data_IF_168861132188
#
_entry.id   IF_168861132188
#
_cell.length_a   1.000
_cell.length_b   1.000
_cell.length_c   1.000
_cell.angle_alpha   90.00
_cell.angle_beta   90.00
_cell.angle_gamma   90.00
#
_symmetry.space_group_name_H-M   'P 1'
#
loop_
_entity.id
_entity.type
_entity.pdbx_description
1 polymer ?
#
# COMPACT_ATOMS: atom_id res chain seq x y z
N UNK A 1 -27.99 24.05 19.77
CA UNK A 1 -27.40 23.34 21.02
C UNK A 1 -26.83 22.07 19.69
N UNK A 2 -25.37 22.17 19.37
CA UNK A 2 -24.68 21.79 18.54
C UNK A 2 -24.49 20.68 19.61
N UNK A 3 -24.52 19.74 19.62
CA UNK A 3 -23.89 18.41 20.28
C UNK A 3 -22.42 18.00 19.31
N UNK A 4 -22.01 18.58 19.79
CA UNK A 4 -20.38 17.84 19.17
C UNK A 4 -20.46 16.93 19.25
N UNK A 5 -20.37 15.66 18.43
CA UNK A 5 -19.60 14.27 18.89
C UNK A 5 -18.67 14.31 19.52
N UNK A 6 -17.89 13.16 20.55
CA UNK A 6 -16.55 13.55 21.03
C UNK A 6 -15.74 13.30 19.88
N UNK A 7 -14.58 14.20 20.01
CA UNK A 7 -13.33 13.62 19.02
C UNK A 7 -13.36 12.02 19.04
N UNK A 8 -13.31 11.50 17.71
CA UNK A 8 -12.61 10.17 17.44
C UNK A 8 -11.41 10.40 17.89
N UNK A 9 -11.19 8.80 18.92
CA UNK A 9 -10.25 8.37 19.44
C UNK A 9 -9.04 8.41 17.77
N UNK A 10 -7.92 9.34 17.60
CA UNK A 10 -6.74 8.82 16.65
C UNK A 10 -6.46 7.71 16.67
N UNK A 11 -6.15 7.49 15.58
CA UNK A 11 -5.36 5.97 15.27
C UNK A 11 -6.62 4.62 15.55
N UNK A 12 -8.08 4.74 15.69
CA UNK A 12 -8.47 3.65 15.94
C UNK A 12 -8.71 2.47 15.42
N UNK A 13 -8.50 2.69 13.82
CA UNK A 13 -8.27 1.74 13.54
C UNK A 13 -7.13 0.57 13.79
N UNK A 14 -6.21 1.38 13.75
CA UNK A 14 -4.80 0.49 14.33
C UNK A 14 -5.44 -0.53 15.58
N UNK A 15 -5.98 0.69 16.59
CA UNK A 15 -6.21 0.32 17.67
C UNK A 15 -6.82 -0.94 17.86
N UNK A 16 -8.35 -0.94 17.06
CA UNK A 16 -9.27 -1.89 16.55
C UNK A 16 -8.57 -3.02 15.46
N UNK A 17 -8.00 -2.96 15.17
CA UNK A 17 -6.66 -4.38 14.31
C UNK A 17 -5.65 -4.73 15.57
N UNK A 18 -5.14 -3.87 16.41
CA UNK A 18 -4.65 -5.05 17.75
C UNK A 18 -5.04 -5.24 18.93
N UNK A 19 -6.73 -5.32 18.96
CA UNK A 19 -7.91 -5.61 20.04
C UNK A 19 -8.53 -7.36 19.09
N UNK A 20 -8.08 -7.24 17.53
CA UNK A 20 -8.65 -8.50 17.21
C UNK A 20 -8.22 -9.96 17.79
N UNK A 21 -9.27 -10.51 18.57
CA UNK A 21 -9.82 -11.70 18.96
C UNK A 21 -9.53 -13.10 18.19
N UNK A 22 -9.76 -13.14 17.17
CA UNK A 22 -9.54 -14.25 15.73
C UNK A 22 -8.41 -14.22 15.78
N UNK A 23 -6.98 -13.55 15.91
CA UNK A 23 -5.95 -13.89 15.67
C UNK A 23 -4.89 -13.89 17.37
N UNK A 24 -3.93 -14.59 17.04
CA UNK A 24 -3.20 -14.94 18.07
C UNK A 24 -2.03 -13.93 18.34
N UNK A 25 -2.03 -13.47 19.88
CA UNK A 25 -1.40 -12.03 20.35
C UNK A 25 -0.39 -12.78 20.39
N UNK A 26 0.89 -11.80 20.93
CA UNK A 26 1.00 -10.17 19.83
C UNK A 26 1.25 -10.29 18.47
N UNK A 27 -0.22 -9.29 18.54
CA UNK A 27 -0.20 -8.79 16.67
C UNK A 27 0.77 -7.64 16.69
N UNK A 28 1.09 -7.92 15.35
CA UNK A 28 1.69 -6.19 14.83
C UNK A 28 0.99 -5.26 14.16
N UNK A 29 1.43 -4.44 13.63
CA UNK A 29 0.95 -3.58 12.50
C UNK A 29 1.49 -2.79 11.69
N UNK A 30 1.19 -2.08 10.73
CA UNK A 30 2.24 -1.84 9.56
C UNK A 30 1.88 -3.12 8.03
N UNK A 31 2.72 -2.35 7.21
CA UNK A 31 2.65 -2.91 5.89
C UNK A 31 4.00 -3.81 5.65
N UNK A 32 2.99 -4.68 4.85
CA UNK A 32 3.95 -5.79 4.00
C UNK A 32 4.74 -4.86 3.06
N UNK A 33 6.47 -4.87 2.55
CA UNK A 33 6.72 -3.68 2.32
C UNK A 33 7.91 -4.35 0.45
N UNK A 34 7.40 -4.46 -0.66
CA UNK A 34 8.15 -4.97 -1.20
C UNK A 34 9.37 -4.08 -2.31
N UNK A 35 10.45 -4.66 -2.34
CA UNK A 35 11.41 -3.84 -2.94
C UNK A 35 11.54 -4.50 -4.44
N UNK A 36 11.03 -3.68 -5.34
CA UNK A 36 11.22 -3.98 -6.68
C UNK A 36 12.27 -3.33 -7.56
N UNK A 37 13.03 -2.80 -6.65
CA UNK A 37 14.14 -1.87 -7.68
C UNK A 37 14.93 -2.05 -6.95
N UNK A 38 15.96 -2.64 -7.21
CA UNK A 38 17.45 -2.34 -6.38
C UNK A 38 18.63 -1.83 -7.32
N UNK A 39 18.03 -0.37 -7.94
CA UNK A 39 19.30 0.62 -8.39
C UNK A 39 19.58 1.56 -7.58
N UNK A 40 19.06 1.95 -6.76
CA UNK A 40 19.88 2.92 -5.76
C UNK A 40 19.43 1.98 -4.19
N UNK A 41 20.37 2.26 -3.46
CA UNK A 41 20.45 1.76 -2.23
C UNK A 41 20.10 2.89 -1.00
N UNK A 42 20.78 3.99 -1.43
CA UNK A 42 20.89 4.94 -0.40
C UNK A 42 19.18 5.63 -0.48
N UNK A 43 18.86 5.88 -1.72
CA UNK A 43 17.20 6.10 -1.74
C UNK A 43 16.42 5.14 -1.33
N UNK A 44 16.33 3.64 -1.31
CA UNK A 44 15.86 3.29 -0.70
C UNK A 44 16.13 3.09 0.58
N UNK A 45 17.08 3.23 1.47
CA UNK A 45 17.13 2.91 2.94
C UNK A 45 16.61 4.55 3.46
N UNK A 46 17.21 5.94 2.46
CA UNK A 46 15.66 7.32 2.53
C UNK A 46 14.72 6.99 2.53
N UNK A 47 13.84 6.50 1.89
CA UNK A 47 12.41 5.43 2.08
C UNK A 47 11.83 5.19 3.07
N UNK A 48 13.05 3.96 3.82
CA UNK A 48 12.47 3.49 5.00
C UNK A 48 12.56 4.01 6.30
N UNK A 49 13.80 5.11 5.96
CA UNK A 49 14.13 6.23 7.32
C UNK A 49 13.01 7.30 7.40
N UNK A 50 12.19 7.81 6.28
CA UNK A 50 11.10 8.33 6.00
C UNK A 50 9.72 7.89 6.24
N UNK A 51 9.59 6.83 6.58
CA UNK A 51 8.38 6.00 7.07
C UNK A 51 9.08 5.73 8.67
N UNK A 52 9.66 5.63 9.10
CA UNK A 52 10.12 5.54 10.85
C UNK A 52 9.59 6.77 11.47
N UNK A 53 10.51 7.77 10.25
CA UNK A 53 10.40 9.19 11.26
C UNK A 53 8.93 9.57 11.17
N UNK A 54 8.19 9.64 10.21
CA UNK A 54 7.10 9.78 10.40
C UNK A 54 6.13 9.28 11.32
N UNK A 55 6.09 8.21 11.06
CA UNK A 55 5.59 6.95 11.83
C UNK A 55 5.55 7.86 13.52
N UNK A 56 6.76 8.00 14.01
CA UNK A 56 7.37 8.26 15.35
C UNK A 56 6.92 9.77 15.93
N UNK A 57 6.70 10.62 14.58
CA UNK A 57 6.12 12.11 14.47
C UNK A 57 5.19 11.89 14.80
N UNK A 58 4.45 11.37 14.36
CA UNK A 58 2.92 11.41 14.05
C UNK A 58 2.16 10.67 14.96
N UNK A 59 2.52 9.62 15.85
CA UNK A 59 2.33 9.15 16.91
C UNK A 59 2.69 10.11 18.48
N UNK A 60 3.53 11.03 18.21
CA UNK A 60 3.81 11.83 19.10
C UNK A 60 3.04 12.49 19.23
N UNK A 61 2.60 13.22 17.98
CA UNK A 61 1.67 14.09 17.88
C UNK A 61 0.21 13.97 18.46
N UNK A 62 0.04 12.87 18.00
CA UNK A 62 -1.40 12.71 18.49
C UNK A 62 -1.36 11.94 20.34
N UNK A 63 -0.57 11.42 20.95
CA UNK A 63 -0.09 11.21 21.90
C UNK A 63 -0.73 9.82 21.75
N UNK A 64 -0.14 8.92 20.77
CA UNK A 64 -0.22 6.86 20.90
C UNK A 64 0.89 6.87 20.12
N UNK A 65 1.51 6.84 20.95
CA UNK A 65 3.43 6.25 21.19
C UNK A 65 3.36 4.75 21.60
N UNK A 66 2.10 4.95 22.70
CA UNK A 66 1.67 3.45 22.67
C UNK A 66 1.78 1.85 21.62
N UNK A 67 1.45 2.66 20.61
CA UNK A 67 1.81 1.88 19.70
C UNK A 67 2.63 1.30 19.19
N UNK A 68 3.75 2.60 18.80
CA UNK A 68 5.14 2.21 18.48
C UNK A 68 5.69 0.57 18.69
N UNK A 69 5.66 -0.03 19.98
CA UNK A 69 6.47 -1.30 19.95
C UNK A 69 5.54 -2.20 19.52
N UNK A 70 4.52 -2.25 18.84
CA UNK A 70 3.53 -2.88 18.12
C UNK A 70 3.73 -2.37 16.50
N UNK A 71 4.52 -1.71 16.45
CA UNK A 71 4.60 -1.47 14.73
C UNK A 71 5.50 -2.60 13.94
N UNK A 72 5.73 -2.78 13.29
CA UNK A 72 6.64 -4.08 12.21
C UNK A 72 6.20 -3.57 11.05
N UNK A 73 7.14 -3.21 9.89
CA UNK A 73 7.19 -3.47 8.65
C UNK A 73 8.04 -4.57 7.84
N UNK A 74 7.21 -5.44 7.40
CA UNK A 74 7.72 -6.95 6.91
C UNK A 74 8.73 -6.78 5.68
N UNK A 75 9.75 -7.01 5.54
CA UNK A 75 10.50 -6.15 4.60
C UNK A 75 10.57 -7.23 3.43
N UNK A 76 10.17 -7.73 2.21
CA UNK A 76 10.07 -8.29 1.28
C UNK A 76 11.27 -7.94 0.09
N UNK A 77 12.67 -8.10 0.54
CA UNK A 77 14.12 -7.88 -0.07
C UNK A 77 14.89 -9.55 -0.71
N UNK A 78 14.14 -9.99 -2.03
CA UNK A 78 14.80 -10.75 -2.75
C UNK A 78 15.12 -10.73 -4.09
N UNK A 79 15.90 -10.07 -4.35
CA UNK A 79 16.76 -9.36 -5.77
C UNK A 79 16.17 -10.76 -6.70
N UNK A 80 16.17 -11.69 -6.37
CA UNK A 80 16.00 -12.43 -7.44
C UNK A 80 14.64 -12.73 -8.28
N UNK A 81 13.33 -12.37 -6.82
CA UNK A 81 12.09 -12.45 -6.95
C UNK A 81 11.28 -11.35 -7.13
N UNK A 82 12.07 -10.28 -7.08
CA UNK A 82 11.35 -9.14 -7.10
C UNK A 82 11.80 -7.66 -8.00
N UNK A 83 13.36 -7.91 -8.34
CA UNK A 83 13.90 -6.99 -9.46
C UNK A 83 12.53 -6.85 -10.28
N UNK A 84 12.65 -5.94 -10.97
CA UNK A 84 11.52 -5.09 -11.86
C UNK A 84 10.01 -6.33 -11.97
N UNK A 85 9.53 -6.37 -11.11
CA UNK A 85 8.20 -7.11 -10.58
C UNK A 85 7.24 -6.38 -10.83
N UNK A 86 5.96 -6.41 -11.78
CA UNK A 86 5.10 -5.61 -11.79
C UNK A 86 3.98 -5.80 -10.32
N UNK A 87 2.89 -4.32 -10.74
CA UNK A 87 1.81 -4.43 -9.63
C UNK A 87 1.21 -5.98 -9.40
N UNK A 88 0.80 -6.99 -10.83
CA UNK A 88 0.13 -7.72 -10.26
C UNK A 88 1.43 -8.74 -10.20
N UNK A 89 2.36 -9.45 -10.29
CA UNK A 89 3.08 -10.01 -9.78
C UNK A 89 3.62 -9.98 -8.28
N UNK A 90 3.35 -8.63 -7.62
CA UNK A 90 3.06 -8.50 -6.31
C UNK A 90 1.87 -8.72 -5.96
N UNK A 91 1.20 -8.28 -6.28
CA UNK A 91 -0.28 -8.93 -6.14
C UNK A 91 -0.77 -10.24 -5.75
N UNK A 92 -0.07 -11.88 -6.89
CA UNK A 92 0.29 -12.66 -6.83
C UNK A 92 0.90 -13.15 -5.56
N UNK A 93 2.00 -12.77 -5.14
CA UNK A 93 2.84 -13.17 -4.28
C UNK A 93 2.49 -12.61 -3.06
N UNK A 94 1.92 -11.74 -2.94
CA UNK A 94 1.44 -10.78 -1.40
C UNK A 94 0.08 -11.70 -1.17
N UNK A 95 -0.79 -12.48 -2.03
CA UNK A 95 -2.07 -13.40 -1.75
C UNK A 95 -1.57 -14.47 -1.62
N UNK A 96 -0.73 -15.07 -2.37
CA UNK A 96 -0.09 -16.16 -1.59
C UNK A 96 0.36 -16.16 -0.74
N UNK A 97 1.40 -15.25 0.10
CA UNK A 97 1.99 -14.81 1.44
C UNK A 97 0.92 -14.95 2.60
N UNK A 98 -0.17 -13.90 1.97
CA UNK A 98 -1.34 -13.95 3.16
C UNK A 98 -1.58 -15.35 2.90
N UNK A 99 -2.16 -16.34 1.99
CA UNK A 99 -2.51 -17.83 2.41
C UNK A 99 -1.84 -18.34 3.32
N UNK A 100 -0.20 -18.10 2.98
CA UNK A 100 0.31 -19.21 4.07
C UNK A 100 0.58 -18.91 4.81
N UNK A 101 0.17 -17.62 5.53
CA UNK A 101 0.61 -16.81 6.70
C UNK A 101 -0.77 -17.15 7.68
N UNK A 102 -1.92 -17.46 7.04
CA UNK A 102 -3.13 -17.38 8.07
C UNK A 102 -3.11 -18.41 8.68
N UNK A 103 -3.20 -19.69 8.61
CA UNK A 103 -2.82 -20.96 9.51
C UNK A 103 -1.97 -20.84 11.13
N UNK A 104 -0.57 -19.72 10.69
CA UNK A 104 -0.21 -19.95 11.69
C UNK A 104 -0.78 -18.68 12.49
N UNK A 105 -0.90 -17.52 12.13
CA UNK A 105 -1.26 -16.38 12.68
C UNK A 105 -3.42 -16.36 13.49
N UNK A 106 -4.03 -17.49 13.13
CA UNK A 106 -5.40 -17.55 13.28
C UNK A 106 -5.07 -18.23 14.80
N UNK A 107 -6.13 -18.13 15.60
CA UNK A 107 -6.45 -18.43 16.85
C UNK A 107 -7.28 -20.32 16.49
N UNK A 108 -8.10 -20.00 15.50
CA UNK A 108 -8.40 -21.14 15.18
C UNK A 108 -8.03 -21.64 13.44
N UNK A 109 -7.22 -22.50 13.68
CA UNK A 109 -7.36 -22.53 12.19
C UNK A 109 -8.28 -23.17 11.25
N UNK A 110 -8.27 -22.35 10.23
CA UNK A 110 -9.14 -22.23 8.61
C UNK A 110 -8.96 -23.42 8.45
N UNK A 111 -10.39 -23.93 7.66
CA UNK A 111 -10.46 -25.24 7.30
C UNK A 111 -10.18 -24.79 5.80
N UNK A 112 -9.47 -25.90 4.71
CA UNK A 112 -8.95 -25.92 3.32
C UNK A 112 -10.12 -25.12 2.55
N UNK A 113 -11.53 -25.39 2.74
CA UNK A 113 -12.22 -24.49 1.74
C UNK A 113 -12.05 -22.89 2.33
N UNK A 114 -12.19 -22.79 3.37
CA UNK A 114 -12.21 -21.58 4.03
C UNK A 114 -10.13 -20.78 3.65
N UNK A 115 -9.67 -21.54 3.47
CA UNK A 115 -8.21 -20.66 3.13
C UNK A 115 -8.05 -20.60 1.60
N UNK A 116 -8.57 -21.67 0.76
CA UNK A 116 -9.12 -21.41 -0.51
C UNK A 116 -9.81 -19.80 -1.08
N UNK A 117 -10.83 -19.39 -0.04
CA UNK A 117 -11.09 -18.27 -0.27
C UNK A 117 -10.44 -17.12 -0.56
N UNK A 118 -9.07 -17.38 0.07
CA UNK A 118 -7.70 -16.54 0.13
C UNK A 118 -7.17 -15.90 -0.96
N UNK A 119 -7.24 -17.19 -1.95
CA UNK A 119 -6.59 -17.10 -3.20
C UNK A 119 -7.78 -16.19 -4.33
N UNK A 120 -9.03 -16.00 -3.67
CA UNK A 120 -9.55 -15.39 -5.07
C UNK A 120 -9.48 -13.94 -4.74
N UNK A 121 -8.72 -13.53 -5.90
CA UNK A 121 -8.64 -11.72 -6.10
C UNK A 121 -10.09 -11.36 -6.75
N UNK A 122 -11.06 -11.05 -6.08
CA UNK A 122 -12.21 -10.47 -6.12
C UNK A 122 -13.24 -9.36 -5.23
N UNK A 123 -13.32 -8.19 -5.49
CA UNK A 123 -13.52 -7.43 -4.76
C UNK A 123 -15.02 -7.61 -3.73
N UNK A 124 -15.66 -8.68 -4.65
CA UNK A 124 -16.92 -8.96 -4.15
C UNK A 124 -16.96 -10.16 -3.66
N UNK A 125 -15.65 -10.72 -3.50
CA UNK A 125 -15.62 -12.23 -2.79
C UNK A 125 -14.56 -12.34 -1.56
N UNK A 126 -15.15 -12.16 -0.31
CA UNK A 126 -14.72 -11.99 0.81
C UNK A 126 -13.93 -13.32 1.14
N UNK A 127 -12.42 -13.46 1.36
CA UNK A 127 -11.89 -14.33 1.68
C UNK A 127 -11.96 -13.56 3.33
N UNK A 128 -11.28 -15.05 4.27
CA UNK A 128 -11.10 -14.99 5.81
C UNK A 128 -9.92 -13.51 5.97
N UNK A 129 -9.11 -13.09 5.41
CA UNK A 129 -8.35 -12.30 5.42
C UNK A 129 -8.55 -10.80 5.52
N UNK A 130 -9.99 -10.61 4.94
CA UNK A 130 -11.15 -9.72 4.60
C UNK A 130 -10.92 -8.39 6.12
N UNK A 131 -11.51 -9.90 6.98
CA UNK A 131 -11.72 -9.35 8.12
C UNK A 131 -10.28 -9.04 9.40
N UNK A 132 -8.86 -9.17 8.35
CA UNK A 132 -7.93 -9.03 9.38
C UNK A 132 -7.34 -8.09 9.17
N UNK A 133 -7.70 -6.78 8.32
CA UNK A 133 -7.70 -5.50 8.60
C UNK A 133 -6.23 -5.11 7.62
N UNK A 134 -5.78 -3.90 7.42
CA UNK A 134 -4.41 -3.35 6.73
C UNK A 134 -3.88 -4.42 6.25
N UNK A 135 -3.26 -5.01 7.07
CA UNK A 135 -1.54 -5.78 6.99
C UNK A 135 -1.68 -7.06 6.10
N UNK A 136 -3.23 -7.12 6.06
CA UNK A 136 -3.51 -8.67 4.99
C UNK A 136 -4.27 -8.14 3.62
N UNK A 137 -4.44 -7.01 3.93
CA UNK A 137 -5.64 -6.60 2.14
C UNK A 137 -4.54 -6.16 1.50
N UNK A 138 -3.79 -5.03 2.22
CA UNK A 138 -2.58 -4.39 1.44
C UNK A 138 -1.50 -4.20 1.94
N UNK A 139 -0.74 -4.01 0.41
CA UNK A 139 0.43 -4.05 0.96
C UNK A 139 1.32 -2.78 -0.06
N UNK A 140 2.64 -2.61 0.44
CA UNK A 140 3.30 -1.22 -0.28
C UNK A 140 4.90 -2.02 -1.43
N UNK A 141 4.76 -1.21 -2.88
CA UNK A 141 6.02 -1.90 -3.27
C UNK A 141 6.48 -0.71 -3.62
N UNK A 142 7.89 -0.73 -4.02
CA UNK A 142 8.80 0.13 -4.31
C UNK A 142 9.48 -0.20 -5.77
N UNK A 143 9.40 0.62 -6.33
CA UNK A 143 10.00 0.41 -7.72
C UNK A 143 10.92 1.72 -8.35
N UNK A 144 11.16 1.94 -9.82
CA UNK A 144 12.34 2.60 -9.77
C UNK A 144 11.65 4.42 -9.67
N UNK A 145 10.55 4.45 -9.97
CA UNK A 145 10.25 5.75 -9.59
C UNK A 145 10.03 6.07 -8.29
N UNK A 146 9.42 4.80 -7.25
CA UNK A 146 9.48 5.39 -6.17
C UNK A 146 10.99 5.86 -5.38
N UNK A 147 12.55 5.20 -6.06
CA UNK A 147 13.33 5.57 -5.46
C UNK A 147 14.19 7.08 -6.47
N UNK A 148 13.42 7.43 -7.47
CA UNK A 148 14.03 8.48 -8.00
C UNK A 148 13.45 9.88 -7.10
N UNK A 149 11.86 9.55 -6.39
CA UNK A 149 11.05 10.82 -6.45
C UNK A 149 11.78 10.91 -4.60
N UNK A 150 13.00 10.39 -4.55
CA UNK A 150 13.74 11.13 -3.36
C UNK A 150 14.73 12.21 -3.56
N UNK A 151 14.82 12.35 -4.47
CA UNK A 151 15.80 13.52 -5.82
C UNK A 151 15.54 14.40 -6.19
N UNK A 152 13.75 14.27 -6.52
CA UNK A 152 12.59 14.91 -7.65
C UNK A 152 11.33 15.08 -7.00
N UNK A 153 11.30 14.79 -5.61
CA UNK A 153 10.12 15.64 -5.00
C UNK A 153 10.49 15.40 -3.39
N UNK A 154 9.82 16.87 -2.85
CA UNK A 154 9.30 17.05 -1.45
C UNK A 154 9.65 16.27 -0.22
N UNK A 155 8.39 15.31 -0.72
CA UNK A 155 8.01 14.34 -0.27
C UNK A 155 7.87 12.84 -1.16
N UNK A 156 8.87 11.93 -0.93
CA UNK A 156 9.09 10.67 -1.41
C UNK A 156 7.53 10.13 -1.47
N UNK A 157 7.27 9.26 -2.74
CA UNK A 157 6.01 8.26 -2.78
C UNK A 157 6.81 6.67 -2.82
N UNK A 158 5.82 5.89 -2.02
CA UNK A 158 5.57 4.43 -2.34
C UNK A 158 4.58 3.95 -2.99
N UNK A 159 4.26 2.74 -4.03
CA UNK A 159 3.20 2.09 -4.12
C UNK A 159 1.87 1.82 -3.23
N UNK A 160 1.17 1.57 -2.97
CA UNK A 160 -0.20 1.17 -2.27
C UNK A 160 -0.56 0.24 -2.96
N UNK A 161 -0.70 -1.29 -3.12
CA UNK A 161 -1.65 -2.13 -3.89
C UNK A 161 -2.61 -2.77 -2.73
N UNK A 162 -3.56 -2.86 -3.36
CA UNK A 162 -5.04 -3.39 -2.71
C UNK A 162 -4.85 -5.16 -3.36
N UNK A 163 -5.01 -5.94 -2.91
CA UNK A 163 -5.40 -7.24 -3.05
C UNK A 163 -6.29 -7.75 -3.71
N UNK A 164 -7.37 -7.19 -3.93
CA UNK A 164 -9.13 -7.39 -4.38
C UNK A 164 -9.00 -6.47 -5.44
N UNK A 165 -8.34 -5.31 -5.59
CA UNK A 165 -8.48 -4.45 -7.16
C UNK A 165 -7.72 -4.67 -7.82
N UNK A 166 -8.34 -4.51 -8.90
CA UNK A 166 -7.12 -4.11 -10.32
C UNK A 166 -6.89 -5.79 -10.61
N UNK A 167 -7.32 -6.46 -9.55
CA UNK A 167 -6.53 -8.26 -10.56
C UNK A 167 -7.37 -8.60 -11.59
N UNK A 168 -6.23 -9.38 -12.55
CA UNK A 168 -6.20 -9.77 -13.70
C UNK A 168 -5.72 -11.37 -14.31
N UNK A 169 -6.68 -12.24 -14.65
CA UNK A 169 -6.20 -13.52 -14.96
C UNK A 169 -4.63 -13.00 -15.71
N UNK A 170 -3.67 -13.98 -15.48
CA UNK A 170 -2.49 -14.04 -16.24
C UNK A 170 -2.45 -14.03 -17.61
N UNK A 171 -3.25 -14.21 -18.20
CA UNK A 171 -3.79 -14.30 -19.66
C UNK A 171 -4.55 -12.78 -20.44
N UNK A 172 -4.79 -12.10 -19.62
CA UNK A 172 -5.22 -10.57 -19.59
C UNK A 172 -4.04 -10.16 -19.42
N UNK A 173 -3.28 -9.72 -18.66
CA UNK A 173 -2.13 -8.93 -18.51
C UNK A 173 -1.33 -7.91 -19.58
N UNK A 174 -1.49 -8.52 -20.42
CA UNK A 174 -0.78 -8.32 -21.49
C UNK A 174 -1.74 -6.95 -22.43
N UNK A 175 -2.31 -5.87 -21.66
CA UNK A 175 -3.17 -5.34 -22.41
C UNK A 175 -2.22 -4.16 -22.68
N UNK A 176 -2.60 -2.97 -23.33
CA UNK A 176 -2.38 -1.77 -24.15
C UNK A 176 -2.80 -0.83 -22.70
N UNK A 177 -1.66 0.00 -22.12
CA UNK A 177 -1.72 0.77 -20.86
C UNK A 177 -2.18 2.31 -21.95
N UNK A 178 -3.04 3.04 -21.31
CA UNK A 178 -3.38 3.90 -21.55
C UNK A 178 -2.40 5.42 -21.44
N UNK A 179 -1.45 5.85 -22.55
CA UNK A 179 -0.58 6.62 -22.66
C UNK A 179 -0.24 7.94 -21.67
N UNK A 180 -1.80 8.17 -20.70
CA UNK A 180 -1.18 9.06 -19.40
C UNK A 180 -1.74 9.02 -18.49
N UNK A 181 -1.40 7.50 -18.29
CA UNK A 181 -1.70 6.58 -17.04
C UNK A 181 -0.54 5.73 -16.77
N UNK A 182 -0.43 5.42 -15.71
CA UNK A 182 0.98 4.13 -15.39
C UNK A 182 0.33 3.13 -16.07
N UNK A 183 -0.91 2.67 -15.18
CA UNK A 183 -1.85 1.05 -15.54
C UNK A 183 -3.25 1.56 -15.87
N UNK A 184 -4.24 0.71 -16.33
CA UNK A 184 -5.66 0.47 -16.91
C UNK A 184 -5.17 1.15 -18.20
N UNK A 185 -6.70 0.24 -19.08
CA UNK A 185 -6.82 0.91 -20.44
C UNK A 185 -7.20 1.94 -21.09
N UNK A 186 -8.31 2.45 -20.47
CA UNK A 186 -9.24 3.57 -20.51
C UNK A 186 -8.46 5.15 -20.39
N UNK A 187 -9.10 6.01 -20.58
CA UNK A 187 -9.07 7.04 -20.36
C UNK A 187 -9.58 7.53 -19.26
N UNK A 188 -10.56 7.09 -18.13
CA UNK A 188 -11.48 7.07 -17.19
C UNK A 188 -10.16 7.11 -15.94
N UNK A 189 -10.44 8.66 -15.18
CA UNK A 189 -9.72 8.53 -14.15
C UNK A 189 -9.81 8.07 -12.76
N UNK A 190 -10.90 7.32 -12.96
CA UNK A 190 -11.68 6.24 -11.57
C UNK A 190 -11.09 4.86 -12.36
N UNK A 191 -10.64 4.65 -13.36
CA UNK A 191 -10.89 2.96 -13.05
C UNK A 191 -9.79 2.67 -12.37
N UNK A 192 -10.04 2.02 -11.32
CA UNK A 192 -9.25 1.35 -10.45
C UNK A 192 -8.27 -0.27 -11.30
N UNK A 193 -7.13 0.35 -10.84
CA UNK A 193 -5.88 -0.32 -11.32
C UNK A 193 -5.38 -1.54 -10.09
N UNK A 194 -5.88 -0.85 -9.07
CA UNK A 194 -5.68 -1.85 -7.49
C UNK A 194 -4.49 -1.49 -6.82
N UNK A 195 -4.14 0.05 -7.31
CA UNK A 195 -2.85 0.36 -7.00
C UNK A 195 -3.01 1.94 -7.23
N UNK A 196 -2.60 2.94 -5.58
CA UNK A 196 -2.48 4.17 -6.13
C UNK A 196 -1.23 4.47 -5.33
N UNK A 197 -0.56 5.59 -5.66
CA UNK A 197 0.69 6.17 -5.17
C UNK A 197 0.29 6.79 -3.58
N UNK A 198 1.19 6.74 -2.57
CA UNK A 198 0.95 7.08 -1.25
C UNK A 198 2.38 8.55 -1.24
N UNK A 199 2.21 8.86 -0.44
CA UNK A 199 3.37 9.88 0.15
C UNK A 199 3.79 9.16 1.44
N UNK A 200 4.95 9.01 1.69
CA UNK A 200 5.81 8.45 3.01
C UNK A 200 5.32 9.41 3.76
N UNK A 201 4.56 10.21 4.11
CA UNK A 201 4.11 11.01 5.09
C UNK A 201 2.72 10.58 5.58
N UNK A 202 2.32 9.93 4.81
CA UNK A 202 1.28 9.67 5.34
C UNK A 202 0.83 8.57 5.52
N UNK A 203 1.71 7.61 6.08
CA UNK A 203 2.08 5.80 5.88
C UNK A 203 1.12 5.94 6.76
N UNK A 204 1.28 6.09 8.37
CA UNK A 204 0.44 6.09 9.66
C UNK A 204 -1.10 6.24 9.20
N UNK A 205 -1.67 7.22 9.12
CA UNK A 205 -2.83 7.70 8.49
C UNK A 205 -3.36 6.60 7.61
N UNK A 206 -2.87 6.58 6.50
CA UNK A 206 -3.24 5.84 5.62
C UNK A 206 -3.49 4.10 6.08
N UNK A 207 -2.64 3.53 6.46
CA UNK A 207 -3.09 2.50 7.21
C UNK A 207 -4.03 2.21 8.13
N UNK A 208 -4.15 3.52 9.20
CA UNK A 208 -5.21 3.38 9.63
C UNK A 208 -6.30 4.01 8.93
N UNK A 209 -6.61 4.28 8.38
CA UNK A 209 -7.93 4.69 7.04
C UNK A 209 -8.31 3.07 6.65
N UNK A 210 -7.71 2.46 6.01
CA UNK A 210 -7.73 1.11 5.47
C UNK A 210 -8.27 -0.43 6.11
N UNK A 211 -8.46 0.15 7.68
CA UNK A 211 -8.79 -0.84 8.74
C UNK A 211 -10.57 -0.65 8.34
N UNK A 212 -10.94 0.32 7.69
CA UNK A 212 -12.48 0.14 6.93
C UNK A 212 -12.37 0.40 5.22
N UNK A 213 -11.97 -1.14 5.03
CA UNK A 213 -11.98 -1.01 3.02
C UNK A 213 -12.73 -0.22 2.34
N UNK A 214 -13.91 0.36 3.15
CA UNK A 214 -14.32 1.37 1.91
C UNK A 214 -13.71 2.89 1.57
N UNK A 215 -12.91 3.15 2.70
CA UNK A 215 -11.75 4.08 2.16
C UNK A 215 -11.04 4.28 1.03
N UNK A 216 -10.83 2.91 0.73
CA UNK A 216 -10.19 2.26 -1.00
C UNK A 216 -10.68 3.42 -1.69
N UNK A 217 -11.90 3.28 -2.29
CA UNK A 217 -12.44 4.07 -2.83
C UNK A 217 -12.75 5.67 -2.23
N UNK A 218 -12.95 5.89 -1.56
CA UNK A 218 -12.59 7.57 -1.14
C UNK A 218 -11.28 8.09 -1.43
N UNK A 219 -10.15 7.36 -1.11
CA UNK A 219 -8.77 7.49 -1.06
C UNK A 219 -7.92 7.13 -2.47
N UNK A 220 -8.75 6.45 -3.38
CA UNK A 220 -8.23 6.04 -4.73
C UNK A 220 -8.14 7.03 -5.23
N UNK A 221 -6.76 7.03 -6.26
CA UNK A 221 -6.62 7.85 -7.37
C UNK A 221 -5.67 7.27 -8.10
N UNK A 222 -5.83 7.00 -9.44
CA UNK A 222 -5.33 6.20 -10.46
C UNK A 222 -3.92 6.99 -10.82
N UNK A 223 -3.11 6.26 -10.98
CA UNK A 223 -1.80 6.44 -11.13
C UNK A 223 -1.40 6.82 -12.49
N UNK A 224 -0.58 8.51 -12.62
CA UNK A 224 0.29 8.51 -11.78
C UNK A 224 -0.49 9.81 -11.00
N UNK A 225 -1.60 9.79 -10.83
CA UNK A 225 -2.22 11.36 -9.58
C UNK A 225 -1.99 10.74 -8.00
N UNK A 226 -1.30 11.98 -7.85
CA UNK A 226 -1.71 12.10 -6.05
C UNK A 226 -3.51 12.48 -5.96
N UNK A 227 -3.14 11.96 -4.21
CA UNK A 227 -4.38 12.67 -3.32
C UNK A 227 -4.67 14.52 -4.02
N UNK A 228 -6.23 15.17 -3.95
CA UNK A 228 -6.50 16.26 -4.53
C UNK A 228 -5.70 17.57 -4.01
N UNK A 229 -5.12 17.59 -3.03
CA UNK A 229 -4.43 18.13 -1.65
C UNK A 229 -2.47 18.38 -2.73
N UNK A 230 -2.18 17.56 -2.78
CA UNK A 230 -0.71 17.59 -3.74
C UNK A 230 -1.12 18.28 -5.20
N UNK A 231 -0.19 19.04 -5.28
CA UNK A 231 0.37 19.86 -6.34
C UNK A 231 0.25 19.07 -7.57
N UNK A 232 -0.21 19.41 -9.00
CA UNK A 232 -0.29 18.34 -9.97
C UNK A 232 0.92 18.57 -11.03
N UNK A 233 1.69 19.15 -10.92
CA UNK A 233 3.19 19.39 -11.20
C UNK A 233 4.16 18.50 -10.70
N UNK A 234 3.50 18.04 -9.41
CA UNK A 234 4.35 16.92 -8.63
C UNK A 234 4.02 15.15 -8.62
N UNK A 235 3.37 15.47 -10.17
CA UNK A 235 2.56 13.96 -10.36
C UNK A 235 4.12 12.64 -10.33
N UNK A 236 4.11 11.88 -9.62
CA UNK A 236 5.25 10.64 -9.47
C UNK A 236 6.02 10.70 -11.18
N UNK A 237 7.34 10.31 -11.63
CA UNK A 237 7.27 10.17 -12.70
C UNK A 237 7.45 11.38 -13.93
N UNK A 238 6.95 12.49 -13.40
CA UNK A 238 6.91 13.91 -14.61
C UNK A 238 8.23 14.47 -14.57
N UNK A 239 9.13 13.58 -14.34
CA UNK A 239 10.60 14.13 -14.40
C UNK A 239 11.40 13.20 -15.70
N UNK A 240 10.94 12.26 -15.77
CA UNK A 240 11.00 11.67 -17.00
C UNK A 240 11.02 12.26 -18.10
N UNK A 241 9.18 12.91 -18.17
CA UNK A 241 8.67 13.51 -19.31
C UNK A 241 9.67 14.32 -19.51
N UNK A 242 10.40 15.58 -18.50
CA UNK A 242 10.89 16.63 -18.92
C UNK A 242 12.45 16.74 -19.29
N UNK A 243 13.22 15.37 -18.89
CA UNK A 243 14.67 15.44 -19.43
C UNK A 243 14.48 15.05 -20.98
N UNK A 244 13.51 14.96 -21.70
CA UNK A 244 13.83 14.06 -22.93
C UNK A 244 13.38 15.40 -23.97
N UNK A 245 13.08 16.72 -22.90
CA UNK A 245 13.23 18.05 -23.55
C UNK A 245 14.10 19.31 -23.70
N UNK A 246 15.41 19.27 -23.20
CA UNK A 246 16.54 19.57 -22.82
C UNK A 246 16.93 19.98 -24.35
N UNK A 247 17.40 21.11 -25.22
CA UNK A 247 17.23 21.17 -26.44
C UNK A 247 19.06 20.77 -27.02
N UNK A 248 19.40 19.74 -27.67
CA UNK A 248 21.00 20.16 -28.04
C UNK A 248 21.27 21.62 -28.10
N UNK A 249 22.65 21.85 -27.63
CA UNK A 249 23.14 23.38 -27.50
C UNK A 249 24.12 23.40 -28.95
#
# INVERSE_FOLDING_TARGET
>A
MATSAPPQPAFKGIVQSLGRVTLKQPITWGFVIYRCSYNNEDAWQTILQRIRDEMAECLEDQGQEDLLPRHEMIIMDDKAKYDGATSHDIRDHFTSWVFNALPDIMVNTPTESQLQLTLVNDPHSMGLEHVFGTRYNFCLFVDDICLESVEHMDIPVVKLLAKHFGARDPEDRNYTIHPDFEDGETAMEEEDVGWMYLEVYTYAEMYNALEEEEWWYELYRRPPLLPYDSPSDQNPGSWRKNSHQSPSS
#
